data_IF_321586190021
#
_entry.id   IF_321586190021
#
_cell.length_a   1.000
_cell.length_b   1.000
_cell.length_c   1.000
_cell.angle_alpha   90.00
_cell.angle_beta   90.00
_cell.angle_gamma   90.00
#
_symmetry.space_group_name_H-M   'P 1'
#
loop_
_entity.id
_entity.type
_entity.pdbx_description
1 polymer ?
#
# COMPACT_ATOMS: atom_id res chain seq x y z
N UNK A 1 4.98 38.17 -46.46
CA UNK A 1 4.12 38.59 -45.93
C UNK A 1 3.82 36.85 -44.76
N UNK A 2 4.47 36.50 -44.14
CA UNK A 2 3.90 35.65 -43.21
C UNK A 2 3.56 35.66 -41.91
N UNK A 3 1.97 35.41 -41.63
CA UNK A 3 1.68 35.70 -40.23
C UNK A 3 2.19 34.80 -39.52
N UNK A 4 2.33 35.44 -38.27
CA UNK A 4 2.81 34.84 -36.84
C UNK A 4 1.49 34.14 -36.52
N UNK A 5 1.56 32.92 -36.16
CA UNK A 5 0.86 32.43 -35.28
C UNK A 5 1.42 32.22 -33.63
N UNK A 6 0.57 33.20 -33.07
CA UNK A 6 0.70 33.16 -31.55
C UNK A 6 -0.30 31.86 -31.09
N UNK A 7 0.94 31.01 -30.72
CA UNK A 7 0.69 29.87 -29.89
C UNK A 7 0.31 30.37 -28.07
N UNK A 8 -1.23 30.65 -28.12
CA UNK A 8 -1.35 30.88 -26.46
C UNK A 8 -0.71 29.74 -25.84
N UNK A 9 -0.46 30.26 -24.20
CA UNK A 9 -0.26 29.17 -23.33
C UNK A 9 -1.33 28.47 -22.94
N UNK A 10 -1.79 27.09 -23.28
CA UNK A 10 -2.62 26.39 -22.44
C UNK A 10 -2.46 26.22 -20.83
N UNK A 11 -3.35 26.55 -19.91
CA UNK A 11 -3.04 26.60 -18.88
C UNK A 11 -3.20 25.59 -18.45
N UNK A 12 -2.11 24.78 -17.70
CA UNK A 12 -2.55 23.24 -17.20
C UNK A 12 -2.80 23.73 -15.46
N UNK A 13 -4.13 23.69 -15.52
CA UNK A 13 -4.79 23.90 -13.72
C UNK A 13 -5.60 22.83 -13.90
N UNK A 14 -5.46 22.09 -13.14
CA UNK A 14 -5.48 20.78 -13.06
C UNK A 14 -6.79 21.49 -11.53
N UNK A 15 -7.67 21.75 -11.69
CA UNK A 15 -8.64 22.14 -10.92
C UNK A 15 -9.43 20.90 -10.71
N UNK A 16 -9.09 19.90 -9.95
CA UNK A 16 -9.76 18.98 -9.20
C UNK A 16 -10.91 19.30 -8.36
N UNK A 17 -12.34 19.70 -9.18
CA UNK A 17 -13.67 20.20 -8.73
C UNK A 17 -13.32 18.79 -6.66
N UNK A 18 -13.94 19.58 -5.71
CA UNK A 18 -13.99 18.72 -4.80
C UNK A 18 -14.66 17.46 -4.78
N UNK A 19 -15.35 17.31 -5.68
CA UNK A 19 -16.21 15.91 -5.88
C UNK A 19 -15.22 14.39 -6.48
N UNK A 20 -14.40 15.42 -7.53
CA UNK A 20 -12.95 14.45 -7.93
C UNK A 20 -12.11 14.14 -6.59
N UNK A 21 -11.59 14.99 -6.01
CA UNK A 21 -10.83 14.60 -5.06
C UNK A 21 -11.31 13.99 -4.17
N UNK A 22 -12.76 13.88 -3.85
CA UNK A 22 -13.36 13.04 -2.73
C UNK A 22 -13.37 11.33 -2.97
N UNK A 23 -13.92 11.32 -4.76
CA UNK A 23 -13.97 10.18 -5.45
C UNK A 23 -12.71 9.53 -5.55
N UNK A 24 -11.46 10.22 -5.60
CA UNK A 24 -10.16 9.22 -6.00
C UNK A 24 -9.64 9.46 -4.64
N UNK A 25 -9.99 9.86 -3.44
CA UNK A 25 -9.75 9.46 -2.13
C UNK A 25 -10.70 8.15 -1.62
N UNK A 26 -11.68 7.99 -1.89
CA UNK A 26 -12.58 6.87 -2.19
C UNK A 26 -12.40 5.95 -2.69
N UNK A 27 -11.76 5.86 -4.17
CA UNK A 27 -10.94 4.96 -4.66
C UNK A 27 -9.88 4.54 -4.31
N UNK A 28 -8.92 5.36 -3.22
CA UNK A 28 -7.85 4.80 -2.23
C UNK A 28 -7.97 4.01 -1.44
N UNK A 29 -9.07 4.55 -0.70
CA UNK A 29 -9.55 3.50 0.31
C UNK A 29 -10.08 2.55 0.36
N UNK A 30 -11.22 2.36 -0.34
CA UNK A 30 -11.60 1.17 -1.15
C UNK A 30 -10.19 -0.11 -1.69
N UNK A 31 -9.17 0.74 -2.32
CA UNK A 31 -8.35 -0.78 -3.00
C UNK A 31 -7.32 -0.74 -1.90
N UNK A 32 -6.89 0.03 -1.19
CA UNK A 32 -6.53 -0.16 0.75
C UNK A 32 -6.93 -0.98 1.32
N UNK A 33 -8.54 -1.25 1.80
CA UNK A 33 -9.28 -1.92 2.02
C UNK A 33 -9.77 -3.51 1.88
N UNK A 34 -9.44 -3.38 0.77
CA UNK A 34 -9.21 -4.38 -0.49
C UNK A 34 -8.38 -5.78 -0.19
N UNK A 35 -7.30 -4.91 -0.08
CA UNK A 35 -5.72 -5.49 0.30
C UNK A 35 -5.56 -5.47 1.57
N UNK A 36 -6.71 -5.31 3.04
CA UNK A 36 -6.64 -5.40 4.06
C UNK A 36 -7.06 -7.02 3.60
N UNK A 37 -8.36 -6.59 3.59
CA UNK A 37 -9.35 -8.32 3.32
C UNK A 37 -8.59 -9.22 2.76
N UNK A 38 -7.61 -9.02 2.08
CA UNK A 38 -6.82 -10.18 1.73
C UNK A 38 -5.81 -10.75 2.53
N UNK A 39 -4.98 -9.42 2.95
CA UNK A 39 -4.53 -10.23 4.15
C UNK A 39 -4.89 -10.93 5.24
N UNK A 40 -5.97 -10.17 5.61
CA UNK A 40 -6.87 -11.11 6.64
C UNK A 40 -7.09 -12.16 6.27
N UNK A 41 -7.12 -12.39 4.80
CA UNK A 41 -7.69 -13.91 4.20
C UNK A 41 -6.39 -15.03 3.88
N UNK A 42 -5.19 -14.22 4.18
CA UNK A 42 -4.11 -15.30 3.53
C UNK A 42 -3.87 -16.58 4.62
N UNK A 43 -3.38 -17.20 4.04
CA UNK A 43 -2.79 -18.94 4.70
C UNK A 43 -1.55 -19.32 5.07
N UNK A 44 -0.40 -18.38 4.76
CA UNK A 44 0.84 -18.11 4.83
C UNK A 44 1.25 -17.12 4.93
N UNK A 45 2.82 -16.92 5.90
CA UNK A 45 3.47 -15.58 5.61
C UNK A 45 4.19 -15.88 4.09
N UNK A 46 4.35 -16.78 2.79
CA UNK A 46 3.93 -16.54 1.68
C UNK A 46 2.94 -15.59 0.97
N UNK A 47 1.86 -16.32 1.05
CA UNK A 47 0.92 -15.38 0.99
C UNK A 47 0.45 -14.27 1.52
N UNK A 48 1.16 -13.28 2.65
CA UNK A 48 1.12 -12.34 2.69
C UNK A 48 1.88 -11.72 1.51
N UNK A 49 3.06 -11.47 1.91
CA UNK A 49 4.05 -11.20 1.14
C UNK A 49 3.94 -11.23 -0.91
N UNK A 50 2.90 -12.16 -1.57
CA UNK A 50 2.57 -12.18 -2.49
C UNK A 50 1.19 -10.93 -2.53
N UNK A 51 0.51 -10.78 -1.98
CA UNK A 51 -0.51 -10.12 -1.77
C UNK A 51 0.33 -8.76 -1.83
N UNK A 52 1.31 -8.41 -0.93
CA UNK A 52 1.61 -7.11 -0.99
C UNK A 52 2.47 -6.72 -2.11
N UNK A 53 3.50 -7.71 -3.11
CA UNK A 53 4.38 -7.42 -3.47
C UNK A 53 3.56 -7.24 -5.13
N UNK A 54 2.19 -8.22 -5.17
CA UNK A 54 1.43 -7.80 -6.07
C UNK A 54 0.80 -5.95 -6.29
N UNK A 55 0.90 -5.65 -5.17
CA UNK A 55 0.55 -4.02 -5.00
C UNK A 55 1.05 -3.25 -4.73
N UNK A 56 2.86 -3.24 -4.84
CA UNK A 56 4.03 -3.01 -5.20
C UNK A 56 4.71 -2.44 -3.51
N UNK A 57 3.75 -3.37 -2.09
CA UNK A 57 4.36 -3.00 -1.07
C UNK A 57 5.68 -4.44 -0.75
N UNK A 58 6.85 -4.15 0.23
CA UNK A 58 7.59 -5.24 0.55
C UNK A 58 7.03 -5.83 2.16
N UNK A 59 7.13 -6.80 2.49
CA UNK A 59 6.90 -6.97 3.92
C UNK A 59 8.57 -6.79 4.88
N UNK A 60 8.62 -6.03 5.71
CA UNK A 60 10.00 -5.92 6.27
C UNK A 60 9.77 -6.07 8.17
N UNK A 61 10.82 -6.86 8.62
CA UNK A 61 11.03 -6.60 10.13
C UNK A 61 11.46 -5.78 10.84
N UNK A 62 11.36 -4.88 12.26
CA UNK A 62 11.84 -4.46 12.97
C UNK A 62 11.40 -4.82 14.39
N UNK A 63 12.72 -5.11 14.60
CA UNK A 63 12.57 -5.81 16.24
C UNK A 63 11.31 -6.71 16.29
N UNK A 64 11.20 -7.29 15.81
CA UNK A 64 10.36 -8.87 15.18
C UNK A 64 9.04 -8.45 14.99
N UNK A 65 8.52 -6.91 14.58
CA UNK A 65 7.30 -6.48 13.98
C UNK A 65 7.50 -6.05 12.73
N UNK A 66 6.55 -7.01 12.17
CA UNK A 66 6.69 -6.34 10.75
C UNK A 66 5.66 -5.74 9.98
N UNK A 67 6.31 -4.87 9.23
CA UNK A 67 6.00 -3.58 8.65
C UNK A 67 5.69 -3.78 7.19
N UNK A 68 5.01 -2.79 6.53
CA UNK A 68 4.65 -2.83 5.28
C UNK A 68 5.14 -1.29 4.86
N UNK A 69 5.84 -1.71 3.45
CA UNK A 69 6.45 -0.21 3.41
C UNK A 69 6.24 -0.61 1.74
N UNK A 70 5.89 0.93 1.07
CA UNK A 70 6.22 0.60 -0.16
C UNK A 70 7.52 2.17 -0.56
N UNK A 71 8.52 1.20 -1.37
CA UNK A 71 9.71 2.75 -1.14
C UNK A 71 9.46 3.41 -2.49
N UNK A 72 8.19 3.57 -3.48
CA UNK A 72 8.10 4.17 -4.50
C UNK A 72 6.95 4.98 -3.77
N UNK A 73 6.27 5.01 -2.99
CA UNK A 73 5.36 6.36 -2.24
C UNK A 73 5.85 6.26 -0.99
N UNK A 74 6.56 5.86 -0.67
CA UNK A 74 7.27 6.21 0.92
C UNK A 74 6.32 6.02 1.73
N UNK A 75 5.27 5.22 1.49
CA UNK A 75 4.57 4.79 3.03
C UNK A 75 4.91 3.70 3.92
N UNK A 76 4.29 3.85 4.63
CA UNK A 76 4.85 2.80 5.94
C UNK A 76 3.39 2.48 6.91
N UNK A 77 3.56 1.30 7.03
CA UNK A 77 2.64 1.07 8.38
C UNK A 77 2.98 -0.39 8.83
N UNK A 78 2.49 -0.40 9.96
CA UNK A 78 2.56 -1.84 10.50
C UNK A 78 1.48 -2.80 10.04
N UNK A 79 1.52 -3.66 10.05
CA UNK A 79 0.89 -5.16 9.43
C UNK A 79 -0.24 -4.78 10.27
N UNK A 80 -0.38 -4.78 11.34
CA UNK A 80 -1.48 -4.70 12.20
C UNK A 80 -2.51 -3.79 12.20
N UNK A 81 -2.30 -2.69 11.24
CA UNK A 81 -3.62 -1.86 10.58
C UNK A 81 -4.81 -2.41 9.73
N UNK A 82 -4.02 -3.55 9.34
CA UNK A 82 -5.21 -4.53 8.50
C UNK A 82 -6.14 -4.68 9.63
N UNK A 83 -5.96 -4.81 10.82
CA UNK A 83 -7.11 -5.27 11.43
C UNK A 83 -7.14 -6.18 12.20
N UNK A 84 -5.93 -7.22 12.20
CA UNK A 84 -5.57 -8.20 13.00
C UNK A 84 -3.90 -7.99 13.69
N UNK A 85 -4.38 -8.12 14.99
CA UNK A 85 -3.19 -8.31 15.98
C UNK A 85 -1.65 -9.30 15.37
N UNK A 86 -0.85 -9.17 15.68
CA UNK A 86 0.34 -10.36 15.53
C UNK A 86 0.58 -11.37 16.51
N UNK A 87 -0.65 -12.00 17.09
CA UNK A 87 -0.84 -12.98 17.76
C UNK A 87 -1.81 -13.59 17.08
N UNK A 88 -3.27 -13.14 16.35
CA UNK A 88 -4.02 -13.82 15.52
C UNK A 88 -2.93 -14.52 13.88
N UNK A 89 -2.07 -13.11 13.49
CA UNK A 89 -1.42 -13.57 12.43
C UNK A 89 -0.52 -14.94 12.70
N UNK A 90 0.33 -14.91 13.92
CA UNK A 90 0.96 -16.03 14.42
C UNK A 90 -0.04 -17.13 14.81
N UNK A 91 -1.24 -17.32 15.44
CA UNK A 91 -1.97 -18.40 15.38
C UNK A 91 -1.87 -18.86 14.29
N UNK A 92 -2.27 -18.61 13.32
CA UNK A 92 -2.98 -19.05 11.78
C UNK A 92 -1.91 -19.03 10.97
N UNK A 93 -1.00 -18.32 11.18
CA UNK A 93 0.52 -18.32 9.46
C UNK A 93 1.47 -19.07 10.40
N UNK A 94 1.77 -19.16 11.79
CA UNK A 94 3.19 -19.74 12.44
C UNK A 94 3.59 -18.05 12.98
N UNK A 95 4.91 -18.56 13.40
CA UNK A 95 5.83 -17.72 13.98
C UNK A 95 6.07 -16.68 12.77
N UNK A 96 6.20 -15.67 12.56
CA UNK A 96 6.84 -14.41 11.89
C UNK A 96 8.26 -14.95 11.29
N UNK A 97 8.79 -15.45 10.20
CA UNK A 97 9.82 -15.66 9.50
C UNK A 97 11.18 -14.28 9.88
N UNK A 98 10.90 -14.82 10.89
CA UNK A 98 12.57 -13.23 11.19
C UNK A 98 13.48 -13.61 10.85
N UNK A 99 14.08 -12.99 9.91
CA UNK A 99 15.71 -13.14 9.48
C UNK A 99 16.50 -13.70 10.53
N UNK A 100 16.29 -13.45 11.65
CA UNK A 100 17.30 -13.73 12.88
C UNK A 100 16.38 -15.22 13.06
N UNK A 101 17.45 -16.61 12.51
CA UNK A 101 17.27 -18.05 13.06
C UNK A 101 17.96 -17.32 14.53
N UNK A 102 17.35 -19.18 15.26
CA UNK A 102 17.83 -18.87 16.90
C UNK A 102 19.64 -19.63 16.21
N UNK A 103 19.83 -18.56 17.65
CA UNK A 103 21.85 -19.04 17.43
C UNK A 103 21.30 -20.00 18.79
#
# INVERSE_FOLDING_TARGET
MFSKLVQKPVPLRFELTGAATLAHLRGINSKREEMFAQLRGAQSWQGVSSILQEQGYSLISNDGEPFVVNFTTHQLFPLSDCGHSMLVFTERLGPYPTAHGPE
#
